data_IF_172462655363
#
_entry.id   IF_172462655363
#
_cell.length_a   1.000
_cell.length_b   1.000
_cell.length_c   1.000
_cell.angle_alpha   90.00
_cell.angle_beta   90.00
_cell.angle_gamma   90.00
#
_symmetry.space_group_name_H-M   'P 1'
#
loop_
_entity.id
_entity.type
_entity.pdbx_description
1 polymer ?
#
# COMPACT_ATOMS: atom_id res chain seq x y z
N UNK A 1 58.49 40.56 13.16
CA UNK A 1 57.44 39.31 13.43
C UNK A 1 56.42 40.02 13.87
N UNK A 2 55.23 39.63 12.57
CA UNK A 2 53.74 40.20 12.39
C UNK A 2 53.45 38.94 13.00
N UNK A 3 53.03 39.03 14.33
CA UNK A 3 51.68 37.97 14.87
C UNK A 3 50.20 38.54 14.22
N UNK A 4 50.11 36.88 13.38
CA UNK A 4 48.33 37.00 12.37
C UNK A 4 47.89 37.06 13.92
N UNK A 5 46.83 38.23 13.70
CA UNK A 5 45.74 37.94 15.02
C UNK A 5 45.04 36.93 14.80
N UNK A 6 44.93 36.20 15.71
CA UNK A 6 43.25 34.87 15.42
C UNK A 6 42.56 35.66 15.81
N UNK A 7 41.33 35.83 14.89
CA UNK A 7 40.17 36.42 15.06
C UNK A 7 39.34 35.38 15.71
N UNK A 8 39.00 35.60 16.68
CA UNK A 8 37.98 35.00 17.55
C UNK A 8 36.57 35.82 18.14
N UNK A 9 35.73 34.54 17.65
CA UNK A 9 34.19 35.11 17.55
C UNK A 9 33.81 35.53 19.12
N UNK A 10 33.15 36.85 18.86
CA UNK A 10 32.86 37.49 20.43
C UNK A 10 31.57 36.64 21.21
N UNK A 11 31.74 37.04 22.50
CA UNK A 11 30.65 36.06 23.22
C UNK A 11 29.20 36.33 22.91
N UNK A 12 28.93 37.58 22.46
CA UNK A 12 27.53 37.77 21.83
C UNK A 12 27.44 37.14 20.49
N UNK A 13 28.05 36.90 19.62
CA UNK A 13 28.07 36.13 18.61
C UNK A 13 27.81 34.55 19.02
N UNK A 14 28.54 33.98 20.03
CA UNK A 14 28.51 32.22 20.31
C UNK A 14 26.95 32.42 20.87
N UNK A 15 26.42 33.03 21.89
CA UNK A 15 25.36 33.31 22.48
C UNK A 15 24.63 32.75 21.51
N UNK A 16 24.28 34.01 20.55
CA UNK A 16 23.33 33.66 19.79
C UNK A 16 23.02 33.19 18.68
N UNK A 17 24.14 32.52 18.22
CA UNK A 17 24.46 31.23 17.12
C UNK A 17 24.05 30.06 18.24
N UNK A 18 24.25 30.18 19.26
CA UNK A 18 23.61 29.12 20.24
C UNK A 18 22.26 28.75 20.44
N UNK A 19 21.72 30.36 20.54
CA UNK A 19 20.44 30.27 21.12
C UNK A 19 19.77 29.84 19.35
N UNK A 20 19.77 30.13 18.38
CA UNK A 20 19.34 30.01 17.31
C UNK A 20 19.84 28.32 16.83
N UNK A 21 20.63 27.99 17.05
CA UNK A 21 20.86 26.32 16.87
C UNK A 21 19.92 25.87 17.58
N UNK A 22 19.80 25.72 19.19
CA UNK A 22 18.72 25.31 20.38
C UNK A 22 17.26 25.48 19.63
N UNK A 23 16.99 26.64 18.86
CA UNK A 23 15.49 26.71 18.59
C UNK A 23 15.40 25.55 16.96
N UNK A 24 16.59 26.01 16.39
CA UNK A 24 16.24 25.01 15.32
C UNK A 24 16.38 23.28 15.75
N UNK A 25 17.14 23.13 16.64
CA UNK A 25 17.19 21.57 16.75
C UNK A 25 15.56 20.72 17.18
N UNK A 26 15.14 21.74 18.37
CA UNK A 26 14.20 21.43 18.74
C UNK A 26 13.24 21.15 17.71
N UNK A 27 12.78 22.14 16.40
CA UNK A 27 12.11 21.90 15.15
C UNK A 27 12.73 20.32 14.78
N UNK A 28 13.61 20.16 14.64
CA UNK A 28 14.58 19.05 13.93
C UNK A 28 13.60 18.15 14.76
N UNK A 29 14.08 17.64 15.93
CA UNK A 29 13.56 16.28 16.51
C UNK A 29 12.30 16.75 16.83
N UNK A 30 11.44 17.75 16.76
CA UNK A 30 10.27 17.49 16.80
C UNK A 30 9.24 17.14 15.91
N UNK A 31 9.85 17.00 14.22
CA UNK A 31 9.65 16.32 13.33
C UNK A 31 10.20 15.20 13.22
N UNK A 32 11.62 14.30 13.71
CA UNK A 32 11.51 12.94 13.29
C UNK A 32 10.45 12.06 13.77
N UNK A 33 9.28 11.84 14.59
CA UNK A 33 9.04 11.06 14.45
C UNK A 33 8.13 10.96 13.09
N UNK A 34 7.57 12.41 13.30
CA UNK A 34 6.91 12.13 11.77
C UNK A 34 7.20 11.62 10.34
N UNK A 35 8.86 12.50 10.06
CA UNK A 35 9.48 11.67 8.76
C UNK A 35 9.49 10.08 8.61
N UNK A 36 9.84 9.53 9.72
CA UNK A 36 9.90 8.00 10.35
C UNK A 36 8.18 7.34 10.18
N UNK A 37 7.08 8.07 10.54
CA UNK A 37 5.79 7.39 9.95
C UNK A 37 5.56 7.42 8.78
N UNK A 38 5.90 8.66 8.00
CA UNK A 38 5.96 8.64 6.64
C UNK A 38 6.51 7.84 5.48
N UNK A 39 7.83 7.53 6.09
CA UNK A 39 8.47 6.92 5.38
C UNK A 39 8.29 5.05 5.57
N UNK A 40 7.23 4.62 7.02
CA UNK A 40 6.73 3.42 6.82
C UNK A 40 5.18 3.42 6.22
N UNK A 41 4.49 4.46 6.28
CA UNK A 41 3.29 4.67 5.50
C UNK A 41 3.89 4.23 3.74
N UNK A 42 4.63 4.84 3.06
CA UNK A 42 5.25 4.55 2.27
C UNK A 42 5.83 3.52 2.21
N UNK A 43 6.28 2.68 2.79
CA UNK A 43 6.84 1.97 2.37
C UNK A 43 5.30 0.56 2.17
N UNK A 44 4.49 0.63 3.41
CA UNK A 44 3.86 -0.13 3.58
C UNK A 44 2.51 -0.07 1.73
N UNK A 45 2.14 1.17 1.52
CA UNK A 45 1.74 1.51 0.43
C UNK A 45 2.59 1.17 -1.12
N UNK A 46 3.85 0.79 -1.04
CA UNK A 46 4.17 0.57 -1.92
C UNK A 46 4.20 -0.72 -2.38
N UNK A 47 4.43 -1.62 -1.06
CA UNK A 47 4.05 -3.12 -1.13
C UNK A 47 2.53 -3.66 -1.57
N UNK A 48 2.34 -2.75 -0.71
CA UNK A 48 0.55 -3.11 -1.47
C UNK A 48 0.01 -2.79 -2.47
N UNK A 49 0.83 -1.49 -3.65
CA UNK A 49 0.79 -1.44 -4.98
C UNK A 49 1.65 -2.28 -5.53
N UNK A 50 2.27 -2.75 -4.69
CA UNK A 50 2.95 -4.26 -5.59
C UNK A 50 2.57 -5.57 -6.17
N UNK A 51 1.51 -5.65 -4.99
CA UNK A 51 0.38 -6.90 -4.66
C UNK A 51 -0.63 -6.59 -5.86
N UNK A 52 -1.36 -5.72 -5.63
CA UNK A 52 -2.53 -5.23 -6.53
C UNK A 52 -1.75 -5.48 -7.64
N UNK A 53 -0.68 -4.66 -7.96
CA UNK A 53 -0.23 -4.70 -9.71
C UNK A 53 -0.10 -6.53 -9.67
N UNK A 54 0.53 -7.08 -9.18
CA UNK A 54 0.20 -8.27 -9.18
C UNK A 54 -0.77 -9.29 -9.55
N UNK A 55 -1.65 -9.16 -8.76
CA UNK A 55 -3.30 -9.70 -8.38
C UNK A 55 -3.49 -9.09 -10.03
N UNK A 56 -3.90 -7.75 -10.61
CA UNK A 56 -4.03 -6.97 -11.76
C UNK A 56 -3.32 -8.38 -12.78
N UNK A 57 -2.21 -8.52 -12.95
CA UNK A 57 -1.69 -8.84 -13.71
C UNK A 57 -2.45 -10.58 -13.74
N UNK A 58 -2.51 -11.77 -12.61
CA UNK A 58 -2.85 -12.45 -12.75
C UNK A 58 -4.47 -12.52 -13.42
N UNK A 59 -5.24 -11.57 -13.02
CA UNK A 59 -6.39 -11.55 -13.47
C UNK A 59 -6.52 -10.89 -14.56
N UNK A 60 -5.55 -10.22 -15.78
CA UNK A 60 -5.56 -10.16 -17.06
C UNK A 60 -5.38 -11.06 -17.89
N UNK A 61 -4.01 -12.30 -17.20
CA UNK A 61 -3.44 -13.13 -17.88
C UNK A 61 -4.31 -14.56 -17.62
N UNK A 62 -5.49 -14.31 -17.02
CA UNK A 62 -6.77 -15.11 -16.71
C UNK A 62 -7.39 -15.53 -18.20
N UNK A 63 -7.26 -16.72 -18.82
CA UNK A 63 -7.83 -17.16 -20.40
C UNK A 63 -9.62 -17.00 -20.28
N UNK A 64 -9.78 -15.97 -21.32
CA UNK A 64 -11.43 -15.62 -20.89
C UNK A 64 -12.34 -16.96 -20.86
N UNK A 65 -11.75 -18.63 -21.17
CA UNK A 65 -12.47 -19.95 -20.87
C UNK A 65 -11.93 -19.94 -19.20
N UNK A 66 -11.49 -19.52 -18.86
CA UNK A 66 -10.57 -19.67 -17.62
C UNK A 66 -11.87 -19.12 -16.69
N UNK A 67 -11.78 -19.55 -15.08
CA UNK A 67 -12.81 -19.70 -14.51
C UNK A 67 -12.25 -19.25 -13.25
N UNK A 68 -10.72 -19.50 -13.08
CA UNK A 68 -9.50 -19.52 -11.75
C UNK A 68 -8.16 -18.77 -12.43
N UNK A 69 -8.11 -17.76 -11.78
CA UNK A 69 -6.89 -17.02 -11.98
C UNK A 69 -5.78 -18.25 -11.71
N UNK A 70 -4.53 -18.32 -12.43
CA UNK A 70 -3.19 -19.09 -12.49
C UNK A 70 -2.51 -19.14 -10.78
N UNK A 71 -2.55 -17.72 -10.60
CA UNK A 71 -0.89 -17.78 -9.69
C UNK A 71 -1.87 -17.56 -8.36
N UNK A 72 -2.99 -16.58 -8.36
CA UNK A 72 -3.29 -16.50 -7.16
C UNK A 72 -4.75 -17.49 -6.78
N UNK A 73 -5.32 -18.67 -8.04
CA UNK A 73 -6.72 -19.15 -7.68
C UNK A 73 -7.64 -18.69 -6.89
N UNK A 74 -7.86 -17.28 -7.71
CA UNK A 74 -8.78 -16.31 -7.45
C UNK A 74 -10.04 -16.98 -8.39
N UNK A 75 -11.17 -17.19 -8.01
CA UNK A 75 -12.21 -17.72 -8.80
C UNK A 75 -13.30 -16.58 -9.30
N UNK A 76 -13.27 -16.36 -10.62
CA UNK A 76 -14.06 -15.69 -11.40
C UNK A 76 -14.73 -16.35 -11.72
N UNK A 77 -16.21 -15.61 -11.14
CA UNK A 77 -17.58 -15.73 -11.33
C UNK A 77 -17.97 -15.87 -13.07
N UNK A 78 -18.28 -16.93 -13.72
CA UNK A 78 -19.06 -16.95 -14.96
C UNK A 78 -20.17 -16.07 -15.29
N UNK A 79 -20.59 -15.59 -15.11
CA UNK A 79 -21.78 -14.18 -15.08
C UNK A 79 -22.96 -14.07 -13.89
N UNK A 80 -22.14 -13.41 -12.64
CA UNK A 80 -22.82 -13.43 -11.41
C UNK A 80 -23.80 -12.30 -11.72
N UNK A 81 -24.94 -12.69 -11.64
CA UNK A 81 -26.22 -11.75 -10.63
C UNK A 81 -25.71 -10.73 -9.24
N UNK A 82 -24.56 -11.47 -8.28
CA UNK A 82 -24.42 -11.31 -7.20
C UNK A 82 -22.99 -11.10 -7.23
N UNK A 83 -22.45 -9.37 -6.53
CA UNK A 83 -21.32 -9.38 -6.48
C UNK A 83 -20.54 -9.88 -5.24
N UNK A 84 -19.89 -10.47 -5.59
CA UNK A 84 -19.20 -12.26 -5.34
C UNK A 84 -17.13 -11.68 -4.93
N UNK A 85 -17.45 -10.95 -3.31
CA UNK A 85 -16.04 -10.40 -3.32
C UNK A 85 -14.87 -12.03 -2.74
N UNK A 86 -14.03 -12.10 -3.19
CA UNK A 86 -12.63 -12.66 -3.02
C UNK A 86 -11.41 -12.17 -2.31
N UNK A 87 -11.10 -12.82 -0.78
CA UNK A 87 -10.42 -12.18 -0.16
C UNK A 87 -9.42 -13.08 0.30
N UNK A 88 -7.82 -12.71 0.03
CA UNK A 88 -6.83 -13.22 0.33
C UNK A 88 -5.65 -12.60 0.77
N UNK A 89 -5.20 -12.75 1.98
CA UNK A 89 -4.20 -12.49 2.90
C UNK A 89 -2.46 -12.54 2.49
N UNK A 90 -1.82 -11.60 2.25
CA UNK A 90 -0.54 -11.26 1.92
C UNK A 90 0.71 -11.45 3.30
N UNK A 91 1.55 -12.34 3.18
CA UNK A 91 2.94 -11.78 4.04
C UNK A 91 3.49 -10.62 3.62
N UNK A 92 5.01 -10.49 4.32
CA UNK A 92 5.62 -8.95 3.46
C UNK A 92 6.64 -9.88 2.43
N UNK A 93 6.65 -11.24 2.23
CA UNK A 93 7.39 -11.87 1.86
C UNK A 93 7.29 -12.22 0.53
N UNK A 94 5.63 -12.26 0.53
CA UNK A 94 4.78 -12.34 -0.76
C UNK A 94 3.65 -13.37 -1.03
N UNK A 95 4.10 -14.15 0.49
CA UNK A 95 3.29 -15.68 0.63
C UNK A 95 2.07 -15.34 0.84
N UNK A 96 0.84 -16.00 -0.14
CA UNK A 96 -0.47 -15.79 0.10
C UNK A 96 -1.32 -16.95 0.78
N UNK A 97 -2.40 -16.34 1.29
CA UNK A 97 -2.83 -17.81 1.76
C UNK A 97 -4.48 -17.09 1.90
N UNK A 98 -5.63 -18.40 1.39
CA UNK A 98 -7.25 -17.98 1.69
C UNK A 98 -7.36 -17.54 3.00
N UNK A 99 -6.70 -17.72 4.15
CA UNK A 99 -7.23 -17.59 5.35
C UNK A 99 -5.85 -16.91 6.23
N UNK A 100 -6.13 -15.93 7.33
CA UNK A 100 -5.22 -15.23 7.96
C UNK A 100 -4.26 -15.97 9.00
N UNK A 101 -3.25 -15.66 8.88
CA UNK A 101 -2.26 -16.30 9.29
C UNK A 101 -1.28 -15.07 10.57
N UNK A 102 -0.41 -15.74 11.53
CA UNK A 102 0.24 -14.60 12.63
C UNK A 102 1.20 -14.03 11.12
N UNK A 103 1.38 -14.08 10.03
CA UNK A 103 2.31 -13.47 9.59
C UNK A 103 1.52 -12.76 8.09
N UNK A 104 0.16 -12.81 8.16
CA UNK A 104 -0.69 -12.19 7.37
C UNK A 104 -0.16 -10.88 7.51
N UNK A 105 -0.15 -9.76 6.64
CA UNK A 105 -0.14 -7.99 6.34
C UNK A 105 -0.84 -7.58 6.38
N UNK A 106 -0.72 -8.17 4.75
CA UNK A 106 -2.23 -7.13 3.59
C UNK A 106 -3.53 -8.34 3.81
N UNK A 107 -4.43 -7.76 3.63
CA UNK A 107 -6.03 -8.88 2.91
C UNK A 107 -6.06 -7.67 1.90
N UNK A 108 -5.84 -8.32 0.17
CA UNK A 108 -6.48 -8.23 -0.92
C UNK A 108 -7.57 -8.67 -1.18
N UNK A 109 -8.81 -8.00 -1.11
CA UNK A 109 -10.07 -8.21 -1.46
C UNK A 109 -10.54 -7.80 -3.24
N UNK A 110 -10.89 -8.66 -3.92
CA UNK A 110 -11.63 -8.46 -5.14
C UNK A 110 -12.90 -8.56 -5.21
N UNK A 111 -13.04 -7.96 -5.91
CA UNK A 111 -14.85 -7.56 -5.76
C UNK A 111 -15.36 -8.14 -7.24
N UNK A 112 -15.81 -8.43 -8.01
CA UNK A 112 -16.36 -8.61 -9.39
C UNK A 112 -17.83 -7.92 -9.79
N UNK A 113 -18.26 -6.88 -10.27
CA UNK A 113 -19.30 -6.04 -10.78
C UNK A 113 -20.10 -7.19 -11.28
N UNK A 114 -21.81 -7.23 -11.35
CA UNK A 114 -22.88 -7.93 -11.98
C UNK A 114 -22.64 -8.02 -13.33
N UNK A 115 -22.52 -8.61 -13.87
CA UNK A 115 -23.78 -8.83 -15.92
C UNK A 115 -24.87 -9.25 -15.29
N UNK A 116 -25.68 -8.42 -15.98
CA UNK A 116 -27.01 -9.40 -16.26
C UNK A 116 -27.00 -10.55 -16.87
N UNK A 117 -28.31 -11.38 -16.00
CA UNK A 117 -27.67 -12.80 -16.41
C UNK A 117 -28.40 -12.70 -17.91
N UNK A 118 -27.42 -13.47 -18.72
CA UNK A 118 -27.85 -13.84 -19.91
C UNK A 118 -27.04 -12.68 -20.93
N UNK A 119 -26.63 -11.95 -20.81
CA UNK A 119 -25.85 -10.49 -21.14
C UNK A 119 -24.40 -10.95 -21.61
N UNK A 120 -23.89 -11.15 -22.66
CA UNK A 120 -22.16 -10.96 -23.00
C UNK A 120 -21.64 -9.50 -22.54
N UNK A 121 -21.49 -9.16 -21.20
CA UNK A 121 -20.90 -7.57 -21.11
C UNK A 121 -19.32 -7.73 -20.46
N UNK A 122 -18.78 -6.80 -20.69
CA UNK A 122 -17.54 -6.52 -20.13
C UNK A 122 -17.55 -7.03 -18.83
N UNK A 123 -16.72 -8.00 -17.93
CA UNK A 123 -16.98 -8.29 -16.46
C UNK A 123 -15.71 -7.30 -15.91
N UNK A 124 -16.01 -6.56 -14.50
CA UNK A 124 -15.10 -5.14 -13.71
C UNK A 124 -14.84 -5.87 -12.80
N UNK A 125 -13.73 -5.82 -12.24
CA UNK A 125 -13.02 -6.07 -11.11
C UNK A 125 -12.39 -5.11 -10.35
N UNK A 126 -12.80 -4.66 -9.05
CA UNK A 126 -12.02 -3.74 -8.11
C UNK A 126 -11.33 -4.51 -7.56
N UNK A 127 -10.09 -3.93 -7.45
CA UNK A 127 -9.01 -4.61 -6.67
C UNK A 127 -8.22 -4.21 -5.35
N UNK A 128 -9.02 -4.19 -4.03
CA UNK A 128 -8.74 -3.24 -3.11
C UNK A 128 -7.70 -3.99 -2.31
N UNK A 129 -6.34 -3.05 -1.84
CA UNK A 129 -5.48 -4.33 -0.86
C UNK A 129 -5.56 -3.31 0.20
N UNK A 130 -5.25 -3.40 1.71
CA UNK A 130 -6.13 -3.01 2.82
C UNK A 130 -4.45 -3.74 4.07
N UNK A 131 -4.32 -2.72 4.94
CA UNK A 131 -3.57 -2.91 5.61
C UNK A 131 -3.69 -2.20 7.30
N UNK A 132 -3.43 -3.10 7.82
CA UNK A 132 -3.03 -4.46 8.37
C UNK A 132 -4.07 -5.20 8.21
N UNK A 133 -3.69 -6.70 7.74
CA UNK A 133 -4.76 -7.98 6.78
C UNK A 133 -5.84 -8.12 8.21
N UNK A 134 -5.37 -7.77 9.44
CA UNK A 134 -6.83 -8.35 10.74
C UNK A 134 -7.58 -7.27 10.94
N UNK A 135 -7.37 -6.18 10.51
CA UNK A 135 -8.37 -4.84 10.69
C UNK A 135 -9.31 -4.80 10.07
N UNK A 136 -10.29 -4.96 10.85
CA UNK A 136 -11.99 -4.99 10.46
C UNK A 136 -11.44 -3.49 9.77
N UNK A 137 -12.56 -3.50 8.09
CA UNK A 137 -12.83 -2.13 7.39
C UNK A 137 -12.71 -0.94 7.89
N UNK A 138 -13.63 -0.58 9.39
CA UNK A 138 -13.42 0.70 9.62
C UNK A 138 -12.21 1.27 10.68
N UNK A 139 -11.23 0.28 10.56
CA UNK A 139 -9.78 0.37 11.63
C UNK A 139 -8.05 -0.17 10.43
N UNK A 140 -8.50 -0.04 9.26
CA UNK A 140 -7.46 -0.29 8.40
C UNK A 140 -6.44 1.05 8.49
N UNK A 141 -5.17 0.59 8.31
CA UNK A 141 -4.14 2.18 8.44
C UNK A 141 -3.94 2.95 7.06
N UNK A 142 -4.59 2.08 6.13
CA UNK A 142 -4.13 2.25 4.59
C UNK A 142 -5.01 1.42 3.62
N UNK A 143 -5.50 1.81 2.54
CA UNK A 143 -5.80 0.83 1.50
C UNK A 143 -5.57 1.56 -0.09
N UNK A 144 -5.39 0.90 -0.94
CA UNK A 144 -4.57 1.09 -2.30
C UNK A 144 -5.94 0.53 -2.88
N UNK A 145 -6.75 0.92 -4.35
CA UNK A 145 -7.98 0.27 -5.08
C UNK A 145 -6.91 0.46 -6.13
N UNK A 146 -7.86 -0.31 -6.67
CA UNK A 146 -7.80 -0.15 -8.73
C UNK A 146 -8.86 -1.24 -8.93
N UNK A 147 -9.10 -0.62 -10.28
CA UNK A 147 -10.64 -1.47 -11.32
C UNK A 147 -9.48 -1.70 -12.51
N UNK A 148 -10.40 -3.53 -12.36
CA UNK A 148 -9.65 -4.43 -13.46
C UNK A 148 -10.29 -4.39 -14.74
N UNK A 149 -10.16 -4.25 -15.74
CA UNK A 149 -11.28 -4.61 -17.04
C UNK A 149 -11.04 -6.11 -16.86
N UNK A 150 -11.92 -7.07 -17.00
CA UNK A 150 -11.77 -8.58 -17.94
C UNK A 150 -12.39 -9.01 -19.30
N UNK A 151 -12.09 -9.02 -19.95
CA UNK A 151 -12.37 -9.51 -20.92
C UNK A 151 -13.02 -11.00 -21.48
N UNK A 152 -14.35 -11.14 -21.54
CA UNK A 152 -14.75 -12.20 -21.78
C UNK A 152 -15.07 -12.85 -23.09
N UNK A 153 -15.21 -13.28 -23.60
CA UNK A 153 -15.66 -13.91 -25.15
C UNK A 153 -17.25 -14.72 -25.04
#
# INVERSE_FOLDING_TARGET
MTGTRTAAFSLVEVTLALGISAFALIAIFGLLPVGLQVSRAAGEQNSASSILAAIAADLRATPTSGTTSPLFGITIPGNASTTSPSTLFFSKEGEHSSQITGNSRYAATVTFSTNSAGVNGASFSNVAVSWPAAAAAANVEGSVESFVAIVRN
#
